data_IF_829806846826
#
_entry.id   IF_829806846826
#
_cell.length_a   1.000
_cell.length_b   1.000
_cell.length_c   1.000
_cell.angle_alpha   90.00
_cell.angle_beta   90.00
_cell.angle_gamma   90.00
#
_symmetry.space_group_name_H-M   'P 1'
#
loop_
_entity.id
_entity.type
_entity.pdbx_description
1 polymer ?
#
# COMPACT_ATOMS: atom_id res chain seq x y z
N UNK A 1 2.65 16.22 3.50
CA UNK A 1 3.33 16.04 2.05
C UNK A 1 2.89 14.43 2.05
N UNK A 2 1.80 14.78 0.65
CA UNK A 2 1.62 13.43 0.26
C UNK A 2 2.22 13.23 -1.16
N UNK A 3 3.05 11.91 -1.40
CA UNK A 3 3.76 12.09 -2.64
C UNK A 3 2.55 10.95 -3.12
N UNK A 4 2.53 10.97 -4.61
CA UNK A 4 1.99 10.33 -5.50
C UNK A 4 2.62 10.12 -6.69
N UNK A 5 3.93 10.34 -6.82
CA UNK A 5 4.31 10.63 -7.91
C UNK A 5 5.03 8.95 -8.23
N UNK A 6 5.10 8.22 -8.97
CA UNK A 6 5.53 6.99 -9.30
C UNK A 6 7.24 7.26 -10.09
N UNK A 7 8.40 6.10 -9.69
CA UNK A 7 7.96 4.83 -8.76
C UNK A 7 7.75 5.59 -7.22
N UNK A 8 6.79 5.41 -6.92
CA UNK A 8 6.48 6.14 -5.74
C UNK A 8 7.35 5.88 -4.24
N UNK A 9 8.28 4.72 -3.89
CA UNK A 9 8.65 4.25 -2.96
C UNK A 9 9.98 5.18 -2.96
N UNK A 10 10.33 4.90 -4.19
CA UNK A 10 11.62 5.92 -4.38
C UNK A 10 11.57 7.50 -4.01
N UNK A 11 10.21 8.09 -4.99
CA UNK A 11 9.69 9.51 -5.17
C UNK A 11 9.73 9.91 -3.41
N UNK A 12 9.01 9.09 -2.65
CA UNK A 12 8.50 9.67 -1.60
C UNK A 12 9.89 9.71 -0.42
N UNK A 13 10.60 8.58 -0.69
CA UNK A 13 11.89 9.14 -0.16
C UNK A 13 13.40 9.99 -0.66
N UNK A 14 13.21 10.06 -1.66
CA UNK A 14 13.26 11.35 -2.63
C UNK A 14 13.57 12.26 -2.31
N UNK A 15 11.87 12.96 -1.75
CA UNK A 15 11.39 13.93 -1.85
C UNK A 15 11.41 14.47 -0.29
N UNK A 16 11.90 13.39 0.78
CA UNK A 16 11.28 13.18 2.36
C UNK A 16 13.46 13.98 2.55
N UNK A 17 14.46 13.12 1.61
CA UNK A 17 15.31 13.73 1.73
C UNK A 17 15.99 14.97 1.04
N UNK A 18 15.69 15.26 0.20
CA UNK A 18 15.81 16.77 -0.41
C UNK A 18 14.93 18.17 0.31
N UNK A 19 13.94 17.73 0.79
CA UNK A 19 12.88 18.54 1.72
C UNK A 19 13.86 18.80 2.59
N UNK A 20 14.58 18.02 3.59
CA UNK A 20 14.45 17.83 4.81
C UNK A 20 13.30 17.94 5.67
N UNK A 21 12.67 17.85 5.33
CA UNK A 21 10.71 17.61 6.15
C UNK A 21 11.38 16.68 7.17
N UNK A 22 10.76 16.82 8.27
CA UNK A 22 10.71 15.00 9.30
C UNK A 22 9.61 14.57 8.53
N UNK A 23 10.41 13.24 9.20
CA UNK A 23 9.22 11.56 8.29
C UNK A 23 8.27 11.83 8.30
N UNK A 24 7.64 11.95 9.70
CA UNK A 24 5.97 12.15 9.76
C UNK A 24 5.47 13.12 9.22
N UNK A 25 5.98 14.05 8.54
CA UNK A 25 5.51 14.93 7.31
C UNK A 25 5.16 14.53 6.04
N UNK A 26 5.96 13.60 5.82
CA UNK A 26 5.96 13.22 4.25
C UNK A 26 5.74 11.43 4.93
N UNK A 27 4.62 11.31 3.49
CA UNK A 27 3.68 10.12 3.49
C UNK A 27 3.47 9.87 1.45
N UNK A 28 3.73 8.62 1.31
CA UNK A 28 3.36 8.25 0.24
C UNK A 28 1.56 7.43 0.14
N UNK A 29 1.19 8.17 -1.13
CA UNK A 29 0.22 6.96 -1.71
C UNK A 29 0.53 5.96 -1.87
N UNK A 30 -0.12 4.96 -1.67
CA UNK A 30 0.60 3.62 -1.82
C UNK A 30 -0.73 2.48 -1.66
N UNK A 31 -0.37 1.89 -0.37
CA UNK A 31 -1.35 1.01 0.21
C UNK A 31 -2.95 1.48 -0.20
N UNK A 32 -3.26 2.29 0.28
CA UNK A 32 -4.64 3.13 0.43
C UNK A 32 -5.21 2.58 -1.25
N UNK A 33 -4.58 2.62 -1.98
CA UNK A 33 -4.73 2.66 -3.55
C UNK A 33 -5.33 1.27 -3.72
N UNK A 34 -4.05 0.32 -3.68
CA UNK A 34 -4.09 -0.85 -3.68
C UNK A 34 -4.85 -2.09 -2.74
N UNK A 35 -4.95 -1.41 -1.89
CA UNK A 35 -6.26 -2.13 -0.78
C UNK A 35 -7.69 -1.64 -1.54
N UNK A 36 -7.68 -0.77 -2.03
CA UNK A 36 -8.99 -0.42 -2.62
C UNK A 36 -8.99 -1.02 -4.34
N UNK A 37 -8.04 -1.76 -5.28
CA UNK A 37 -8.56 -2.29 -5.82
C UNK A 37 -8.73 -4.09 -5.42
N UNK A 38 -8.00 -4.49 -4.22
CA UNK A 38 -8.30 -5.50 -3.93
C UNK A 38 -9.87 -5.57 -3.22
N UNK A 39 -10.23 -4.91 -2.35
CA UNK A 39 -11.63 -4.23 -2.41
C UNK A 39 -12.75 -4.66 -3.59
N UNK A 40 -12.44 -3.76 -4.54
CA UNK A 40 -12.95 -4.11 -5.97
C UNK A 40 -13.44 -5.37 -6.05
N UNK A 41 -11.97 -6.16 -6.57
CA UNK A 41 -12.30 -7.69 -7.21
C UNK A 41 -12.66 -8.34 -5.83
N UNK A 42 -12.61 -8.58 -5.13
CA UNK A 42 -13.45 -8.94 -3.62
C UNK A 42 -15.31 -8.64 -3.93
N UNK A 43 -15.32 -7.50 -4.28
CA UNK A 43 -16.95 -6.89 -4.37
C UNK A 43 -17.47 -6.91 -5.21
N UNK A 44 -16.45 -7.48 -6.53
CA UNK A 44 -17.14 -8.22 -7.94
C UNK A 44 -17.39 -9.31 -7.67
N UNK A 45 -16.33 -10.20 -7.24
CA UNK A 45 -16.57 -11.98 -6.79
C UNK A 45 -17.28 -12.08 -5.80
N UNK A 46 -18.00 -11.40 -4.88
CA UNK A 46 -18.61 -12.23 -3.74
C UNK A 46 -19.97 -11.10 -4.43
N UNK A 47 -20.59 -10.37 -5.33
CA UNK A 47 -21.68 -9.52 -5.21
C UNK A 47 -21.72 -8.08 -4.30
N UNK A 48 -20.93 -8.35 -3.50
CA UNK A 48 -21.23 -7.17 -2.18
C UNK A 48 -20.59 -5.47 -2.67
N UNK A 49 -21.52 -4.68 -1.80
CA UNK A 49 -20.86 -3.50 -2.34
C UNK A 49 -19.09 -3.12 -1.73
N UNK A 50 -18.53 -2.30 -2.58
CA UNK A 50 -17.12 -2.13 -1.61
C UNK A 50 -17.15 -2.06 -0.24
N UNK A 51 -17.67 -0.65 0.30
CA UNK A 51 -17.78 -0.60 1.42
C UNK A 51 -18.10 -2.15 2.78
N UNK A 52 -18.64 -2.88 2.11
CA UNK A 52 -18.78 -4.29 3.07
C UNK A 52 -17.07 -5.02 3.21
N UNK A 53 -16.25 -4.14 2.42
CA UNK A 53 -15.40 -5.21 2.25
C UNK A 53 -14.36 -4.29 3.16
N UNK A 54 -13.58 -5.21 4.37
CA UNK A 54 -12.64 -4.47 4.99
C UNK A 54 -11.19 -5.25 4.41
N UNK A 55 -10.33 -4.37 3.72
CA UNK A 55 -8.89 -5.08 3.51
C UNK A 55 -7.87 -4.52 3.75
N UNK A 56 -6.73 -5.20 3.31
CA UNK A 56 -5.33 -4.65 3.59
C UNK A 56 -4.57 -5.12 2.75
N UNK A 57 -3.49 -3.88 1.98
CA UNK A 57 -2.53 -4.81 1.27
C UNK A 57 -1.03 -3.68 2.04
N UNK A 58 0.33 -4.37 1.98
CA UNK A 58 1.72 -3.75 2.40
C UNK A 58 2.36 -3.98 1.28
N UNK A 59 3.59 -3.32 1.68
CA UNK A 59 4.63 -4.04 0.85
C UNK A 59 5.29 -2.60 0.12
N UNK A 60 5.72 -2.75 -0.93
CA UNK A 60 6.37 -1.29 -1.79
C UNK A 60 5.01 -1.79 -2.99
N UNK A 61 4.71 -0.25 -3.39
CA UNK A 61 4.11 -0.25 -4.36
C UNK A 61 4.16 -0.42 -6.07
N UNK A 62 3.69 -1.71 -5.73
CA UNK A 62 4.32 -2.40 -7.00
C UNK A 62 3.62 -3.87 -7.32
N UNK A 63 4.71 -4.63 -8.45
CA UNK A 63 4.23 -5.91 -8.23
C UNK A 63 4.33 -6.62 -7.55
N UNK A 64 5.10 -6.35 -6.65
CA UNK A 64 5.39 -7.21 -4.97
C UNK A 64 5.00 -6.68 -3.75
N UNK A 65 3.87 -6.18 -4.56
CA UNK A 65 3.30 -5.77 -3.06
C UNK A 65 1.98 -7.01 -2.43
N UNK A 66 1.59 -6.68 -1.21
CA UNK A 66 0.70 -8.26 -0.47
C UNK A 66 0.33 -7.62 0.08
N UNK A 67 -0.74 -8.60 -0.94
CA UNK A 67 -2.24 -8.50 -0.23
C UNK A 67 -2.44 -9.07 1.07
N UNK A 68 -3.81 -8.88 2.00
CA UNK A 68 -3.59 -9.84 3.32
C UNK A 68 -4.88 -10.31 3.26
N UNK A 69 -4.95 -11.88 2.97
CA UNK A 69 -6.53 -11.85 3.11
C UNK A 69 -6.27 -12.45 4.47
N UNK A 70 -6.08 -12.68 5.46
CA UNK A 70 -6.46 -12.76 7.22
C UNK A 70 -6.92 -11.26 7.71
N UNK A 71 -6.43 -10.55 7.33
CA UNK A 71 -7.03 -9.08 7.86
C UNK A 71 -7.81 -8.63 6.96
N UNK A 72 -8.77 -9.81 6.29
CA UNK A 72 -9.75 -9.17 5.29
C UNK A 72 -11.15 -9.58 5.40
N UNK A 73 -11.90 -9.16 5.09
CA UNK A 73 -13.45 -9.21 5.86
C UNK A 73 -14.28 -9.24 4.66
N UNK A 74 -15.52 -9.77 4.33
CA UNK A 74 -16.36 -9.84 3.26
C UNK A 74 -17.72 -9.78 4.08
N UNK A 75 -18.76 -8.23 4.01
CA UNK A 75 -19.60 -8.22 4.95
C UNK A 75 -19.42 -8.95 6.38
N UNK A 76 -18.13 -8.31 7.17
CA UNK A 76 -18.07 -8.69 8.50
C UNK A 76 -17.54 -10.32 8.74
N UNK A 77 -17.66 -11.15 7.71
CA UNK A 77 -17.00 -12.58 7.67
C UNK A 77 -15.35 -12.86 7.55
N UNK A 78 -14.40 -13.25 8.02
CA UNK A 78 -13.23 -13.26 7.43
C UNK A 78 -13.17 -13.85 6.43
N UNK A 79 -12.30 -13.47 5.04
CA UNK A 79 -12.06 -13.99 4.23
C UNK A 79 -11.59 -15.55 3.97
N UNK A 80 -10.99 -16.05 5.12
CA UNK A 80 -10.23 -17.11 5.16
C UNK A 80 -11.19 -17.97 5.69
N UNK A 81 -12.51 -17.84 6.14
CA UNK A 81 -13.37 -18.75 6.28
C UNK A 81 -14.58 -19.37 5.84
N UNK A 82 -14.45 -18.00 4.41
CA UNK A 82 -14.98 -18.22 3.39
C UNK A 82 -14.64 -19.09 2.28
N UNK A 83 -13.15 -19.09 2.31
CA UNK A 83 -12.11 -20.36 1.65
C UNK A 83 -12.43 -21.32 1.93
N UNK A 84 -12.66 -21.74 3.65
CA UNK A 84 -12.55 -22.82 4.11
C UNK A 84 -14.10 -23.49 3.90
N UNK A 85 -14.99 -22.39 3.85
CA UNK A 85 -16.66 -23.17 4.17
C UNK A 85 -16.37 -23.25 2.61
N UNK A 86 -15.91 -23.36 0.77
CA UNK A 86 -16.13 -23.56 -0.12
C UNK A 86 -16.92 -21.69 -1.02
N UNK A 87 -16.92 -20.95 -0.57
CA UNK A 87 -17.63 -19.85 -0.84
C UNK A 87 -16.97 -19.00 -1.93
N UNK A 88 -15.27 -19.19 -1.98
CA UNK A 88 -14.24 -19.23 -3.44
C UNK A 88 -13.38 -20.17 -2.85
N UNK A 89 -12.83 -20.17 -4.03
CA UNK A 89 -11.63 -21.55 -4.12
C UNK A 89 -10.27 -20.76 -3.57
N UNK A 90 -8.77 -21.27 -3.23
CA UNK A 90 -7.39 -21.02 -3.00
C UNK A 90 -7.54 -20.46 -4.36
N UNK A 91 -7.70 -20.71 -5.24
CA UNK A 91 -7.08 -20.87 -6.76
C UNK A 91 -7.97 -19.37 -7.60
N UNK A 92 -8.61 -19.15 -6.97
CA UNK A 92 -9.67 -18.10 -7.12
C UNK A 92 -9.22 -17.02 -6.31
N UNK A 93 -9.13 -17.03 -4.90
CA UNK A 93 -8.49 -15.91 -4.33
C UNK A 93 -7.03 -15.70 -5.18
N UNK A 94 -6.38 -16.58 -5.02
CA UNK A 94 -4.85 -16.18 -5.52
C UNK A 94 -4.81 -15.47 -6.82
N UNK A 95 -5.70 -15.63 -7.96
CA UNK A 95 -6.05 -14.77 -8.86
C UNK A 95 -6.56 -13.11 -8.67
N UNK A 96 -7.07 -13.47 -7.48
CA UNK A 96 -7.53 -11.70 -7.36
C UNK A 96 -6.15 -11.41 -6.91
N UNK A 97 -5.69 -11.77 -5.32
CA UNK A 97 -4.10 -11.26 -5.00
C UNK A 97 -3.78 -10.99 -6.28
N UNK A 98 -2.89 -11.90 -7.43
CA UNK A 98 -2.67 -11.30 -8.70
C UNK A 98 -2.80 -10.45 -9.48
N UNK A 99 -3.61 -9.89 -9.75
CA UNK A 99 -4.71 -9.56 -10.23
C UNK A 99 -4.77 -7.62 -9.81
N UNK A 100 -5.03 -7.74 -8.27
CA UNK A 100 -4.29 -6.89 -7.54
C UNK A 100 -2.83 -6.08 -7.69
N UNK A 101 -2.13 -7.17 -7.56
CA UNK A 101 -0.69 -6.51 -7.96
C UNK A 101 -0.64 -5.99 -9.38
N UNK A 102 -1.14 -6.66 -10.22
CA UNK A 102 -1.36 -6.16 -11.87
C UNK A 102 -2.11 -4.90 -12.24
N UNK A 103 -3.02 -4.16 -10.92
CA UNK A 103 -4.45 -3.54 -11.47
C UNK A 103 -3.50 -1.82 -11.97
N UNK A 104 -2.02 -2.35 -11.42
CA UNK A 104 -1.33 -0.52 -12.35
C UNK A 104 -1.19 -0.79 -13.51
N UNK A 105 -1.05 -1.91 -14.26
CA UNK A 105 -0.16 -2.37 -15.67
C UNK A 105 -1.87 -2.85 -16.48
N UNK A 106 -2.89 -3.03 -16.06
CA UNK A 106 -4.11 -3.45 -16.17
C UNK A 106 -4.27 -1.60 -16.57
N UNK A 107 -4.60 -0.71 -15.65
CA UNK A 107 -4.97 0.64 -16.36
C UNK A 107 -4.45 0.84 -17.26
N UNK A 108 -3.17 0.92 -17.36
CA UNK A 108 -2.21 1.37 -18.24
C UNK A 108 -2.34 0.82 -19.77
N UNK A 109 -2.31 -0.70 -19.74
CA UNK A 109 -3.18 -1.37 -20.63
C UNK A 109 -4.55 -0.51 -21.49
N UNK A 110 -4.99 -0.42 -20.46
CA UNK A 110 -6.57 0.31 -21.28
C UNK A 110 -6.08 1.86 -21.30
N UNK A 111 -5.89 2.73 -21.29
CA UNK A 111 -5.43 3.82 -21.57
C UNK A 111 -4.54 4.00 -23.10
N UNK A 112 -4.05 3.04 -23.06
CA UNK A 112 -2.57 3.18 -23.85
C UNK A 112 -1.34 3.85 -23.94
N UNK A 113 -1.73 5.17 -23.39
CA UNK A 113 -1.00 6.61 -22.93
C UNK A 113 -1.34 7.15 -21.60
N UNK A 114 -0.39 6.86 -20.41
CA UNK A 114 -0.23 7.85 -19.38
C UNK A 114 -0.28 6.50 -17.94
N UNK A 115 -0.94 6.95 -17.24
CA UNK A 115 -0.99 6.24 -16.05
C UNK A 115 -2.80 6.49 -15.32
N UNK A 116 -3.18 5.34 -14.21
CA UNK A 116 -4.48 5.70 -13.17
C UNK A 116 -4.00 7.16 -12.90
N UNK A 117 -4.94 7.89 -12.72
CA UNK A 117 -5.41 9.42 -12.07
C UNK A 117 -6.42 9.17 -11.60
N UNK A 118 -7.86 8.42 -11.59
CA UNK A 118 -8.56 9.61 -11.24
C UNK A 118 -8.81 8.54 -9.39
N UNK A 119 -8.37 6.95 -9.27
CA UNK A 119 -8.09 6.53 -7.98
C UNK A 119 -6.96 6.81 -7.36
N UNK A 120 -6.01 7.27 -8.08
CA UNK A 120 -4.79 7.98 -7.56
C UNK A 120 -5.33 9.27 -6.94
N UNK A 121 -6.21 9.87 -7.26
CA UNK A 121 -6.66 11.39 -6.69
C UNK A 121 -7.75 11.57 -5.63
N UNK A 122 -8.48 9.85 -5.53
CA UNK A 122 -9.55 10.05 -4.61
C UNK A 122 -8.66 9.25 -3.44
N UNK A 123 -7.34 8.83 -3.71
CA UNK A 123 -7.08 8.07 -2.44
C UNK A 123 -6.11 9.30 -1.78
N UNK A 124 -5.22 10.04 -2.35
CA UNK A 124 -4.60 11.17 -1.89
C UNK A 124 -5.87 12.03 -1.37
N UNK A 125 -6.82 12.44 -1.49
CA UNK A 125 -8.12 13.38 -1.25
C UNK A 125 -8.58 12.92 0.16
N UNK A 126 -8.17 11.65 0.41
CA UNK A 126 -8.93 10.89 1.35
C UNK A 126 -7.43 10.80 2.62
N UNK A 127 -6.19 10.70 2.21
CA UNK A 127 -5.20 11.08 2.78
C UNK A 127 -5.26 12.19 3.63
N UNK A 128 -5.43 13.46 2.39
CA UNK A 128 -5.36 14.74 2.92
C UNK A 128 -6.88 15.04 3.87
N UNK A 129 -7.81 14.53 3.64
CA UNK A 129 -9.17 14.37 4.42
C UNK A 129 -8.78 14.54 5.96
N UNK A 130 -8.42 12.71 5.88
CA UNK A 130 -7.58 12.34 7.27
C UNK A 130 -7.35 12.55 8.08
N UNK A 131 -5.65 13.81 7.05
CA UNK A 131 -5.12 15.38 7.95
C UNK A 131 -5.84 16.12 8.60
N UNK A 132 -6.41 16.96 7.32
CA UNK A 132 -7.05 18.16 7.67
C UNK A 132 -8.48 18.13 8.90
N UNK A 133 -9.16 16.99 8.59
CA UNK A 133 -10.14 16.83 9.54
C UNK A 133 -9.66 16.18 10.75
N UNK A 134 -8.48 16.01 10.99
CA UNK A 134 -7.65 15.34 12.31
C UNK A 134 -8.54 13.98 11.96
N UNK A 135 -8.73 13.05 11.61
CA UNK A 135 -9.84 11.97 11.88
C UNK A 135 -9.45 10.77 12.67
N UNK A 136 -7.75 10.72 12.59
CA UNK A 136 -6.93 9.66 12.97
C UNK A 136 -7.20 8.33 12.65
N UNK A 137 -7.39 8.21 11.24
CA UNK A 137 -7.74 7.48 10.35
C UNK A 137 -6.59 6.50 10.25
N UNK A 138 -7.02 5.06 10.22
CA UNK A 138 -6.31 3.87 10.03
C UNK A 138 -5.94 4.11 8.19
N UNK A 139 -4.65 4.27 7.50
CA UNK A 139 -4.45 4.36 6.15
C UNK A 139 -2.96 3.16 6.00
N UNK A 140 -3.46 2.19 4.90
CA UNK A 140 -2.04 1.98 4.53
C UNK A 140 -1.60 2.76 3.46
N UNK A 141 -0.23 3.21 3.78
CA UNK A 141 0.49 4.15 3.01
C UNK A 141 2.19 4.22 3.06
N UNK A 142 2.60 4.43 2.20
CA UNK A 142 4.30 4.09 2.03
C UNK A 142 4.85 5.83 3.18
N UNK A 143 5.13 5.10 4.32
CA UNK A 143 5.94 5.65 5.58
C UNK A 143 7.44 4.83 6.11
N UNK A 144 8.02 6.01 6.63
CA UNK A 144 8.77 6.13 6.72
C UNK A 144 9.63 5.17 8.50
N UNK A 145 9.79 3.58 8.19
CA UNK A 145 10.48 2.80 9.62
C UNK A 145 11.68 2.92 9.68
N UNK A 146 11.82 2.85 11.44
CA UNK A 146 12.49 3.01 11.89
C UNK A 146 12.72 1.53 13.38
N UNK A 147 12.74 0.61 13.03
CA UNK A 147 12.56 -0.32 13.76
C UNK A 147 10.96 -1.32 13.26
N UNK A 148 10.20 -1.21 13.27
CA UNK A 148 9.19 -1.69 12.83
C UNK A 148 9.06 -3.13 11.35
N UNK A 149 8.79 -4.02 12.11
CA UNK A 149 8.68 -5.03 11.39
C UNK A 149 10.31 -5.21 11.24
N UNK A 150 11.52 -4.83 11.91
CA UNK A 150 12.74 -5.15 11.52
C UNK A 150 13.62 -4.40 11.18
N UNK A 151 12.89 -3.37 9.73
CA UNK A 151 13.16 -2.46 9.25
C UNK A 151 13.59 -1.30 9.40
N UNK A 152 14.56 -0.52 8.89
CA UNK A 152 14.99 0.93 9.28
C UNK A 152 15.28 1.58 7.91
N UNK A 153 15.09 2.92 8.32
CA UNK A 153 15.83 3.65 7.10
C UNK A 153 15.31 3.51 5.68
N UNK A 154 13.85 3.12 5.37
CA UNK A 154 13.13 2.41 4.91
C UNK A 154 12.22 3.25 4.67
N UNK A 155 11.32 3.45 3.64
CA UNK A 155 9.49 3.84 3.21
C UNK A 155 9.01 2.58 2.79
N UNK A 156 7.73 2.07 3.31
CA UNK A 156 7.38 0.90 3.27
C UNK A 156 5.99 1.22 2.89
N UNK A 157 5.05 0.41 2.43
CA UNK A 157 3.80 0.23 2.69
C UNK A 157 3.23 -0.46 3.68
N UNK A 158 2.89 0.58 4.78
CA UNK A 158 2.36 -0.43 6.43
C UNK A 158 1.37 0.81 6.58
N UNK A 159 0.22 0.09 7.24
CA UNK A 159 -0.48 0.69 8.14
C UNK A 159 -0.52 1.73 9.04
N UNK A 160 -0.89 3.22 8.70
CA UNK A 160 -0.67 4.20 9.84
C UNK A 160 -1.64 5.16 10.29
N UNK A 161 -1.54 5.66 11.54
CA UNK A 161 -2.56 6.37 11.59
C UNK A 161 -2.45 8.39 11.09
N UNK A 162 -3.07 8.39 10.31
CA UNK A 162 -3.54 10.07 9.64
C UNK A 162 -4.07 11.09 10.87
N UNK A 163 -3.42 11.99 11.48
CA UNK A 163 -3.77 13.02 12.12
C UNK A 163 -3.57 14.49 11.74
N UNK A 164 -3.55 15.38 12.53
CA UNK A 164 -3.23 16.82 12.40
C UNK A 164 -1.74 16.72 12.51
N UNK A 165 -1.07 15.99 13.03
CA UNK A 165 0.67 15.80 12.84
C UNK A 165 0.90 15.03 12.05
N UNK A 166 0.32 14.64 11.18
CA UNK A 166 0.96 13.63 9.85
C UNK A 166 0.51 12.27 10.13
N UNK A 167 1.43 11.67 9.93
CA UNK A 167 2.06 10.33 10.64
C UNK A 167 2.18 10.01 12.01
N UNK A 168 1.12 10.13 12.68
CA UNK A 168 1.05 10.12 14.03
C UNK A 168 1.12 8.31 14.95
N UNK A 169 1.35 7.25 14.05
CA UNK A 169 1.75 6.19 14.19
C UNK A 169 1.56 5.12 13.06
N UNK A 170 2.70 4.40 13.50
CA UNK A 170 2.68 2.99 12.33
C UNK A 170 1.67 2.05 13.28
N UNK A 171 0.78 1.04 12.77
CA UNK A 171 0.29 -0.02 13.11
C UNK A 171 0.35 -1.10 12.52
N UNK A 172 2.20 -1.70 13.83
CA UNK A 172 2.35 -3.35 13.40
C UNK A 172 1.32 -3.95 13.68
N UNK A 173 1.45 -5.18 12.17
CA UNK A 173 0.17 -6.37 12.60
C UNK A 173 1.05 -7.21 12.43
N UNK A 174 0.46 -8.64 13.04
CA UNK A 174 1.13 -9.74 13.47
C UNK A 174 1.01 -10.72 12.09
N UNK A 175 2.17 -10.44 11.04
CA UNK A 175 2.11 -11.10 9.96
C UNK A 175 2.79 -12.60 10.45
N UNK A 176 1.98 -13.38 9.86
CA UNK A 176 2.69 -15.27 9.88
C UNK A 176 3.92 -15.00 9.12
N UNK A 177 4.61 -16.44 8.48
CA UNK A 177 5.89 -16.55 8.25
C UNK A 177 5.81 -16.11 6.97
N UNK A 178 4.95 -16.40 6.09
CA UNK A 178 4.54 -16.63 4.80
C UNK A 178 4.64 -14.91 4.10
N UNK A 179 3.53 -14.55 4.99
CA UNK A 179 3.02 -13.14 4.71
C UNK A 179 4.62 -11.79 5.24
N UNK A 180 5.13 -11.99 6.40
CA UNK A 180 6.51 -11.59 6.79
C UNK A 180 7.40 -11.90 5.57
N UNK A 181 7.70 -12.71 4.86
CA UNK A 181 8.92 -13.67 3.85
C UNK A 181 8.34 -12.58 2.65
N UNK A 182 7.39 -11.82 2.13
CA UNK A 182 6.48 -11.65 1.48
C UNK A 182 6.74 -10.13 1.19
N UNK A 183 5.97 -9.51 2.86
CA UNK A 183 6.64 -8.24 3.16
C UNK A 183 8.09 -7.92 3.01
N UNK A 184 8.78 -8.50 2.95
CA UNK A 184 10.34 -8.17 3.04
C UNK A 184 10.97 -8.29 1.93
N UNK A 185 10.20 -9.25 1.39
CA UNK A 185 10.94 -9.78 -0.47
C UNK A 185 10.42 -8.31 -0.58
N UNK A 186 9.39 -7.38 -0.43
CA UNK A 186 8.68 -6.75 -1.26
C UNK A 186 9.50 -5.14 -0.84
N UNK A 187 9.86 -4.94 0.26
CA UNK A 187 10.33 -4.24 0.43
C UNK A 187 12.24 -3.89 -0.07
N UNK A 188 12.79 -5.19 -0.29
CA UNK A 188 13.74 -5.53 -0.75
C UNK A 188 13.80 -5.32 -2.21
N UNK A 189 12.91 -5.58 -3.00
CA UNK A 189 12.82 -4.92 -4.17
C UNK A 189 12.72 -3.05 -3.81
N UNK A 190 11.74 -2.44 -3.21
CA UNK A 190 12.22 -1.25 -2.75
C UNK A 190 13.65 -0.57 -2.59
N UNK A 191 14.31 -1.06 -1.98
CA UNK A 191 15.91 -1.33 -1.95
C UNK A 191 16.41 -1.37 -3.05
N UNK A 192 16.55 -2.21 -3.74
CA UNK A 192 17.04 -2.38 -5.24
C UNK A 192 16.67 -0.92 -5.89
N UNK A 193 15.76 -0.67 -5.85
CA UNK A 193 14.79 0.39 -6.67
C UNK A 193 15.35 1.66 -6.36
N UNK A 194 16.09 2.22 -4.87
CA UNK A 194 16.61 3.39 -4.30
C UNK A 194 18.47 3.41 -4.44
N UNK A 195 18.95 2.10 -4.71
CA UNK A 195 20.28 2.23 -4.99
C UNK A 195 20.35 2.22 -6.87
N UNK A 196 19.69 2.16 -7.35
CA UNK A 196 19.84 2.12 -8.96
C UNK A 196 19.14 3.51 -8.95
N UNK A 197 18.46 4.28 -8.08
CA UNK A 197 17.85 5.84 -8.22
C UNK A 197 19.13 6.43 -7.89
N UNK A 198 19.94 5.67 -6.59
CA UNK A 198 21.50 6.27 -6.05
C UNK A 198 22.36 6.65 -6.82
N UNK A 199 22.83 5.75 -8.15
CA UNK A 199 23.37 5.44 -8.83
C UNK A 199 23.35 6.36 -9.92
N UNK A 200 22.56 6.79 -9.93
CA UNK A 200 21.99 7.80 -11.21
C UNK A 200 22.21 9.15 -10.72
N UNK A 201 21.54 9.79 -9.66
CA UNK A 201 21.96 10.71 -8.84
C UNK A 201 22.11 10.33 -7.20
N UNK A 202 23.57 10.75 -7.36
CA UNK A 202 25.01 10.49 -5.98
C UNK A 202 24.34 11.30 -4.90
N UNK A 203 23.81 12.10 -5.35
CA UNK A 203 23.05 13.28 -3.86
C UNK A 203 22.06 12.24 -3.18
N UNK A 204 21.47 11.48 -3.61
CA UNK A 204 20.19 10.29 -2.75
C UNK A 204 21.27 10.01 -1.87
N UNK A 205 22.46 10.08 -1.71
CA UNK A 205 23.08 9.15 -0.62
C UNK A 205 24.09 10.13 0.27
N UNK A 206 24.10 11.49 0.12
CA UNK A 206 23.68 12.21 1.15
C UNK A 206 23.25 12.50 2.00
#
# INVERSE_FOLDING_TARGET
VICITNPLDVMVMAFQKFSGLPTNKVVGMAGILDTSRFKLFLSLEFNVPVKEIEAMVMGGHGDTMVPLPRFTKVSGKPLLDLVKNGKISKERLEAINQRTRDGGAEIVKFLEKGSAFYAPAASGVEMAKAFLKNEKKMLPCAAYLNGEYGLKNIYAGVPIIIGKNGVEKIEVVDLDEKEKSEFIHSVESVKKLWEAASKIDPDLNK
#
